data_IF_337665811284
#
_entry.id   IF_337665811284
#
_cell.length_a   1.000
_cell.length_b   1.000
_cell.length_c   1.000
_cell.angle_alpha   90.00
_cell.angle_beta   90.00
_cell.angle_gamma   90.00
#
_symmetry.space_group_name_H-M   'P 1'
#
loop_
_entity.id
_entity.type
_entity.pdbx_description
1 polymer ?
#
# COMPACT_ATOMS: atom_id res chain seq x y z
N UNK A 1 -1.38 31.45 -16.85
CA UNK A 1 -2.20 29.76 -17.06
C UNK A 1 -1.27 29.41 -18.61
N UNK A 2 -1.13 27.91 -18.32
CA UNK A 2 -0.45 27.20 -19.44
C UNK A 2 -1.51 26.67 -20.22
N UNK A 3 -1.51 26.48 -21.13
CA UNK A 3 -2.36 25.37 -22.15
C UNK A 3 -1.61 24.44 -22.47
N UNK A 4 -1.62 23.20 -21.92
CA UNK A 4 -0.73 21.87 -22.28
C UNK A 4 -1.49 21.62 -23.36
N UNK A 5 -0.89 21.01 -24.70
CA UNK A 5 -1.70 20.58 -25.69
C UNK A 5 -2.11 19.07 -24.91
N UNK A 6 -3.04 18.63 -25.26
CA UNK A 6 -3.88 17.42 -25.52
C UNK A 6 -3.29 16.20 -25.54
N UNK A 7 -2.52 16.13 -26.51
CA UNK A 7 -1.58 14.76 -26.46
C UNK A 7 -0.27 14.65 -25.65
N UNK A 8 -0.07 16.04 -24.57
CA UNK A 8 0.59 15.58 -23.52
C UNK A 8 -0.26 15.75 -22.47
N UNK A 9 -1.31 15.97 -22.40
CA UNK A 9 -1.88 15.65 -20.78
C UNK A 9 -1.68 14.24 -20.07
N UNK A 10 -1.83 13.56 -20.45
CA UNK A 10 -1.29 12.23 -20.10
C UNK A 10 -0.03 12.18 -19.63
N UNK A 11 0.84 12.70 -20.07
CA UNK A 11 2.52 12.97 -18.90
C UNK A 11 2.04 13.62 -17.64
N UNK A 12 1.45 15.12 -17.72
CA UNK A 12 0.93 15.46 -16.81
C UNK A 12 0.60 15.01 -15.43
N UNK A 13 -0.67 13.98 -16.37
CA UNK A 13 -1.84 13.50 -15.20
C UNK A 13 -0.82 12.04 -14.73
N UNK A 14 -0.06 11.73 -15.43
CA UNK A 14 0.84 10.51 -15.21
C UNK A 14 1.81 10.80 -14.21
N UNK A 15 2.88 12.06 -14.32
CA UNK A 15 3.70 12.82 -13.29
C UNK A 15 2.82 12.95 -11.96
N UNK A 16 1.83 13.52 -11.71
CA UNK A 16 1.20 13.70 -10.50
C UNK A 16 0.60 12.77 -9.91
N UNK A 17 0.19 11.18 -10.70
CA UNK A 17 -0.24 10.46 -9.87
C UNK A 17 0.91 9.76 -9.34
N UNK A 18 1.94 9.19 -9.99
CA UNK A 18 2.94 8.99 -9.35
C UNK A 18 4.18 9.46 -8.30
N UNK A 19 3.88 11.37 -8.38
CA UNK A 19 4.30 11.65 -7.25
C UNK A 19 3.55 11.78 -5.88
N UNK A 20 2.04 11.50 -6.22
CA UNK A 20 0.77 11.50 -5.23
C UNK A 20 1.21 10.02 -4.36
N UNK A 21 0.96 8.95 -5.18
CA UNK A 21 1.31 7.79 -4.88
C UNK A 21 2.45 7.51 -4.00
N UNK A 22 3.93 8.07 -4.38
CA UNK A 22 4.76 8.46 -3.57
C UNK A 22 4.59 8.84 -1.98
N UNK A 23 3.95 10.26 -2.17
CA UNK A 23 4.36 10.77 -1.46
C UNK A 23 2.74 10.10 -0.18
N UNK A 24 1.92 9.58 -0.58
CA UNK A 24 1.19 8.86 0.34
C UNK A 24 1.93 7.47 0.76
N UNK A 25 2.57 6.91 0.31
CA UNK A 25 3.63 5.51 0.74
C UNK A 25 4.59 5.95 1.96
N UNK A 26 5.11 7.53 1.68
CA UNK A 26 5.58 7.94 3.04
C UNK A 26 5.17 8.32 3.57
N UNK A 27 4.01 8.71 3.91
CA UNK A 27 2.69 9.21 4.59
C UNK A 27 2.50 7.83 5.52
N UNK A 28 2.04 7.12 5.11
CA UNK A 28 1.66 5.43 5.72
C UNK A 28 2.98 5.03 6.53
N UNK A 29 3.97 4.54 5.92
CA UNK A 29 4.97 4.46 6.97
C UNK A 29 6.01 5.18 8.15
N UNK A 30 5.52 6.77 7.91
CA UNK A 30 5.48 7.51 9.28
C UNK A 30 4.21 7.00 10.19
N UNK A 31 3.47 7.38 9.57
CA UNK A 31 2.14 6.79 10.60
C UNK A 31 2.55 5.47 11.15
N UNK A 32 2.66 4.35 10.36
CA UNK A 32 3.10 3.36 10.91
C UNK A 32 4.24 3.27 11.70
N UNK A 33 5.07 4.28 12.18
CA UNK A 33 6.46 4.10 13.09
C UNK A 33 5.61 4.45 14.10
N UNK A 34 4.69 5.55 14.42
CA UNK A 34 4.21 5.91 15.24
C UNK A 34 3.41 5.70 16.23
N UNK A 35 2.32 4.67 14.96
CA UNK A 35 1.60 3.44 15.38
C UNK A 35 1.94 2.28 15.45
N UNK A 36 2.42 1.57 15.79
CA UNK A 36 3.17 0.26 15.76
C UNK A 36 2.20 -1.17 15.99
N UNK A 37 1.67 -1.60 14.29
CA UNK A 37 0.95 -2.46 14.14
C UNK A 37 1.79 -3.63 14.92
N UNK A 38 1.40 -4.72 14.98
CA UNK A 38 2.05 -6.18 15.42
C UNK A 38 2.87 -6.09 14.04
N UNK A 39 3.68 -6.48 14.28
CA UNK A 39 5.04 -6.61 13.44
C UNK A 39 5.37 -8.38 13.28
N UNK A 40 5.67 -9.02 12.90
CA UNK A 40 5.65 -10.48 12.67
C UNK A 40 7.69 -10.82 11.97
N UNK A 41 7.65 -9.75 11.29
CA UNK A 41 8.99 -9.72 10.37
C UNK A 41 10.06 -8.56 10.07
N UNK A 42 9.18 -7.26 10.07
CA UNK A 42 9.66 -5.80 9.58
C UNK A 42 9.86 -5.12 11.01
N UNK A 43 11.54 -4.65 10.67
CA UNK A 43 11.81 -4.05 12.42
C UNK A 43 12.35 -2.61 12.01
N UNK A 44 11.26 -1.71 11.82
CA UNK A 44 11.79 0.00 11.37
C UNK A 44 12.77 0.11 12.80
N UNK A 45 13.75 0.83 12.30
CA UNK A 45 14.48 1.31 13.51
C UNK A 45 13.48 2.54 14.08
N UNK A 46 13.81 2.73 15.39
CA UNK A 46 13.03 3.67 15.77
C UNK A 46 13.60 4.88 15.49
N UNK A 47 13.15 5.96 14.84
CA UNK A 47 13.50 7.55 15.35
C UNK A 47 12.83 8.01 16.35
N UNK A 48 13.27 8.32 17.67
CA UNK A 48 13.31 8.66 18.97
C UNK A 48 13.43 10.42 18.71
N UNK A 49 14.17 10.88 17.92
CA UNK A 49 14.58 12.57 17.63
C UNK A 49 12.94 12.96 17.29
N UNK A 50 12.53 13.15 18.09
CA UNK A 50 11.10 13.86 17.95
C UNK A 50 11.50 15.20 17.05
N UNK A 51 12.57 16.34 17.10
CA UNK A 51 12.67 17.51 16.05
C UNK A 51 12.99 16.58 14.74
N UNK A 52 13.71 15.32 14.16
CA UNK A 52 13.60 14.80 13.48
C UNK A 52 12.46 14.65 12.40
N UNK A 53 11.55 13.88 13.32
CA UNK A 53 10.52 13.58 13.16
C UNK A 53 9.44 15.04 12.55
N UNK A 54 9.13 15.92 13.14
CA UNK A 54 8.54 17.05 12.78
C UNK A 54 9.22 17.47 11.53
N UNK A 55 10.38 17.64 11.14
CA UNK A 55 11.28 18.49 10.09
C UNK A 55 10.78 17.42 9.03
N UNK A 56 10.50 16.21 8.79
CA UNK A 56 10.15 15.16 8.03
C UNK A 56 8.87 15.25 7.71
N UNK A 57 7.75 15.48 8.37
CA UNK A 57 6.73 16.30 8.65
C UNK A 57 5.97 17.19 8.00
N UNK A 58 6.89 18.27 8.29
CA UNK A 58 7.35 19.62 7.21
C UNK A 58 7.89 19.41 5.58
N UNK A 59 8.54 18.90 5.63
CA UNK A 59 8.87 18.57 4.21
C UNK A 59 8.09 18.06 3.46
N UNK A 60 7.16 16.78 3.92
CA UNK A 60 6.37 16.18 3.86
C UNK A 60 4.81 17.07 3.35
N UNK A 61 4.79 17.91 4.08
CA UNK A 61 3.48 19.04 3.46
C UNK A 61 3.56 19.80 2.59
N UNK A 62 4.93 20.17 2.87
CA UNK A 62 5.62 21.51 1.18
C UNK A 62 5.54 20.67 0.23
N UNK A 63 6.19 19.39 0.34
CA UNK A 63 5.91 18.31 -1.36
C UNK A 63 4.46 18.48 -1.99
N UNK A 64 3.36 18.12 -0.67
CA UNK A 64 1.92 18.05 -0.88
C UNK A 64 1.30 18.96 -1.30
N UNK A 65 1.99 20.30 -1.07
CA UNK A 65 1.79 21.83 -1.64
C UNK A 65 2.30 22.11 -2.67
N UNK A 66 3.58 21.58 -2.92
CA UNK A 66 4.12 21.86 -4.74
C UNK A 66 3.40 21.01 -6.00
N UNK A 67 2.74 19.97 -5.09
CA UNK A 67 1.88 18.88 -6.35
C UNK A 67 0.61 19.54 -6.40
N UNK A 68 -0.07 20.01 -5.04
CA UNK A 68 -1.37 20.69 -5.39
C UNK A 68 -1.08 22.05 -6.23
N UNK A 69 -0.11 23.16 -6.39
CA UNK A 69 -0.03 24.25 -7.42
C UNK A 69 0.55 23.94 -8.37
N UNK A 70 0.92 22.48 -8.47
CA UNK A 70 1.17 22.00 -9.68
C UNK A 70 -0.02 21.31 -10.90
N UNK A 71 -1.08 20.62 -9.84
CA UNK A 71 -2.19 20.03 -10.10
C UNK A 71 -3.03 21.47 -11.01
N UNK A 72 -2.81 22.33 -10.06
CA UNK A 72 -4.02 23.33 -10.14
C UNK A 72 -3.21 24.36 -11.71
N UNK A 73 -1.46 24.71 -11.62
CA UNK A 73 -1.48 25.11 -12.28
C UNK A 73 -1.30 24.37 -13.87
N UNK A 74 -1.70 23.33 -14.02
CA UNK A 74 -1.83 22.34 -15.24
C UNK A 74 -3.23 21.83 -15.80
N UNK A 75 -3.60 22.19 -14.74
CA UNK A 75 -5.22 21.79 -14.90
C UNK A 75 -5.45 19.76 -14.82
N UNK A 76 -4.54 19.71 -13.90
CA UNK A 76 -4.66 17.83 -14.04
C UNK A 76 -5.78 17.53 -12.62
N UNK A 77 -6.57 16.37 -12.96
CA UNK A 77 -7.55 16.44 -12.28
C UNK A 77 -6.70 15.41 -10.94
N UNK A 78 -7.73 16.22 -9.73
CA UNK A 78 -7.29 15.66 -8.62
C UNK A 78 -8.27 13.94 -8.87
N UNK A 79 -7.12 12.61 -8.71
CA UNK A 79 -7.88 11.90 -8.26
C UNK A 79 -8.54 11.32 -6.97
N UNK A 80 -10.17 11.53 -6.66
CA UNK A 80 -10.22 11.07 -5.51
C UNK A 80 -10.30 9.51 -5.05
N UNK A 81 -9.49 8.85 -4.19
CA UNK A 81 -9.52 7.87 -3.57
C UNK A 81 -10.16 7.35 -2.55
N UNK A 82 -11.48 6.08 -3.33
CA UNK A 82 -12.10 5.84 -2.49
C UNK A 82 -11.70 4.83 -1.53
N UNK A 83 -11.38 5.04 -0.33
CA UNK A 83 -10.36 4.11 0.39
C UNK A 83 -10.79 3.02 0.88
N UNK A 84 -12.42 2.78 1.04
CA UNK A 84 -12.46 1.45 0.91
C UNK A 84 -12.87 0.29 -0.10
N UNK A 85 -12.84 1.07 -1.52
CA UNK A 85 -12.61 0.47 -2.48
C UNK A 85 -11.00 0.12 -2.68
N UNK A 86 -9.60 0.66 -2.19
CA UNK A 86 -8.36 0.72 -2.14
C UNK A 86 -7.99 -0.60 -1.53
N UNK A 87 -8.79 -1.02 0.07
CA UNK A 87 -8.56 -1.09 0.78
C UNK A 87 -9.07 -2.75 0.04
N UNK A 88 -10.32 -2.80 -0.42
CA UNK A 88 -10.70 -3.86 -1.32
C UNK A 88 -9.90 -4.35 -2.15
N UNK A 89 -9.74 -3.82 -3.02
CA UNK A 89 -8.50 -4.11 -3.89
C UNK A 89 -7.25 -5.00 -3.21
N UNK A 90 -7.08 -4.16 -2.14
CA UNK A 90 -5.48 -4.84 -1.83
C UNK A 90 -5.56 -6.36 -0.76
N UNK A 91 -7.02 -6.21 -0.55
CA UNK A 91 -7.28 -7.12 0.37
C UNK A 91 -7.82 -8.68 -0.73
N UNK A 92 -8.38 -8.44 -2.23
CA UNK A 92 -8.99 -9.59 -2.96
C UNK A 92 -6.77 -9.77 -3.71
N UNK A 93 -6.21 -8.88 -3.92
CA UNK A 93 -4.78 -9.51 -4.24
C UNK A 93 -4.19 -10.27 -2.93
N UNK A 94 -3.88 -9.69 -2.15
CA UNK A 94 -3.38 -10.39 -1.05
C UNK A 94 -4.22 -11.84 -0.78
N UNK A 95 -5.58 -11.79 -1.17
CA UNK A 95 -6.42 -13.28 -1.14
C UNK A 95 -5.82 -14.16 -2.53
N UNK A 96 -5.69 -13.56 -3.44
CA UNK A 96 -4.73 -14.12 -4.59
C UNK A 96 -3.46 -14.80 -4.02
N UNK A 97 -2.59 -14.15 -4.31
CA UNK A 97 -1.35 -14.53 -3.25
C UNK A 97 -1.36 -15.47 -2.71
N UNK A 98 -2.06 -15.45 -1.38
CA UNK A 98 -2.22 -16.98 -0.09
C UNK A 98 -3.22 -17.57 -0.95
N UNK A 99 -3.58 -17.80 -1.69
CA UNK A 99 -4.58 -18.61 -2.34
C UNK A 99 -3.95 -19.89 -3.34
N UNK A 100 -3.27 -18.81 -4.23
CA UNK A 100 -1.61 -19.45 -4.88
C UNK A 100 -0.71 -20.09 -4.45
N UNK A 101 -0.26 -20.13 -2.69
CA UNK A 101 0.74 -20.05 -1.55
C UNK A 101 0.07 -21.68 -0.97
N UNK A 102 -0.86 -22.32 -1.84
CA UNK A 102 -1.71 -23.38 -0.61
C UNK A 102 -0.67 -25.00 -1.12
N UNK A 103 -0.69 -25.73 0.20
CA UNK A 103 0.11 -26.86 -0.10
C UNK A 103 0.70 -27.87 -0.85
N UNK A 104 -0.29 -27.86 -2.19
CA UNK A 104 0.00 -28.20 -3.53
C UNK A 104 1.39 -27.80 -3.67
N UNK A 105 1.54 -26.20 -3.65
CA UNK A 105 2.85 -25.52 -4.03
C UNK A 105 4.13 -26.33 -3.46
N UNK A 106 4.18 -26.57 -2.38
CA UNK A 106 4.84 -27.36 -1.42
C UNK A 106 5.90 -28.63 -1.93
N UNK A 107 4.80 -29.42 -2.68
CA UNK A 107 4.65 -30.31 -3.47
C UNK A 107 5.98 -30.51 -4.13
N UNK A 108 5.80 -29.00 -4.93
CA UNK A 108 6.63 -28.65 -6.26
C UNK A 108 8.12 -28.33 -5.75
N UNK A 109 8.70 -27.62 -4.38
CA UNK A 109 9.77 -28.06 -3.60
C UNK A 109 10.11 -29.42 -3.09
N UNK A 110 9.22 -30.45 -3.69
CA UNK A 110 10.35 -31.28 -2.97
C UNK A 110 9.75 -31.51 -1.17
N UNK A 111 8.79 -30.77 -0.75
CA UNK A 111 8.37 -31.26 0.99
C UNK A 111 7.48 -32.52 0.71
N UNK A 112 7.74 -33.55 1.07
CA UNK A 112 7.00 -34.58 1.02
C UNK A 112 6.30 -35.01 3.11
N UNK A 113 6.84 -33.89 4.23
CA UNK A 113 6.16 -34.21 5.31
C UNK A 113 4.85 -34.35 5.32
N UNK A 114 3.89 -34.81 5.43
CA UNK A 114 2.46 -34.88 5.78
C UNK A 114 2.16 -34.25 6.78
N UNK A 115 2.43 -34.11 8.05
CA UNK A 115 2.36 -33.13 8.86
C UNK A 115 2.92 -31.47 8.86
N UNK A 116 3.93 -31.62 8.04
CA UNK A 116 4.67 -29.86 8.01
C UNK A 116 3.68 -29.46 6.84
N UNK A 117 3.25 -30.24 5.94
CA UNK A 117 2.12 -29.93 5.03
C UNK A 117 0.45 -29.49 5.23
N UNK A 118 0.17 -30.40 6.30
CA UNK A 118 -1.04 -29.90 7.43
C UNK A 118 -0.94 -28.98 7.76
N UNK A 119 0.15 -28.52 8.96
CA UNK A 119 0.25 -27.00 9.42
C UNK A 119 0.27 -26.03 8.97
N UNK A 120 1.07 -25.96 7.27
CA UNK A 120 1.07 -24.66 6.74
C UNK A 120 -0.49 -24.41 5.97
N UNK A 121 -1.23 -26.01 5.46
CA UNK A 121 -2.31 -25.62 4.89
C UNK A 121 -3.22 -25.21 5.60
N UNK A 122 -3.16 -25.95 6.86
CA UNK A 122 -4.63 -25.13 7.80
C UNK A 122 -4.14 -23.67 8.29
N UNK A 123 -2.43 -22.57 8.23
CA UNK A 123 -2.50 -21.79 8.27
C UNK A 123 -3.00 -20.97 7.30
N UNK A 124 -2.52 -21.07 6.09
CA UNK A 124 -2.77 -20.83 5.06
C UNK A 124 -4.17 -20.10 4.97
N UNK A 125 -5.27 -21.28 5.21
CA UNK A 125 -6.93 -21.63 5.51
C UNK A 125 -6.83 -20.49 6.17
N UNK A 126 -6.41 -20.06 7.51
CA UNK A 126 -7.05 -19.03 8.34
C UNK A 126 -6.60 -17.32 8.12
N UNK A 127 -5.83 -17.55 7.40
CA UNK A 127 -4.97 -16.19 6.75
C UNK A 127 -6.20 -15.70 5.26
N UNK A 128 -6.71 -16.99 5.02
CA UNK A 128 -7.59 -16.87 3.98
C UNK A 128 -8.66 -16.58 4.55
N UNK A 129 -9.45 -16.95 5.79
CA UNK A 129 -10.66 -16.78 6.25
C UNK A 129 -10.67 -15.41 6.79
N UNK A 130 -9.30 -14.76 7.66
CA UNK A 130 -9.18 -13.78 7.88
C UNK A 130 -9.67 -12.65 6.84
N UNK A 131 -9.05 -12.56 5.92
CA UNK A 131 -9.31 -12.24 4.66
C UNK A 131 -10.85 -11.90 3.59
N UNK A 132 -11.30 -13.39 4.14
CA UNK A 132 -12.52 -13.02 3.73
C UNK A 132 -13.43 -12.35 4.42
N UNK A 133 -12.94 -12.51 5.68
CA UNK A 133 -13.92 -11.94 6.72
C UNK A 133 -13.54 -9.77 6.68
N UNK A 134 -12.80 -9.58 6.11
CA UNK A 134 -12.16 -8.31 5.93
C UNK A 134 -12.86 -7.78 4.45
N UNK A 135 -13.06 -8.70 3.28
CA UNK A 135 -13.46 -8.44 2.47
C UNK A 135 -14.90 -8.34 2.55
N UNK A 136 -15.73 -8.88 3.42
CA UNK A 136 -16.60 -8.83 3.48
C UNK A 136 -17.57 -7.44 4.20
N UNK A 137 -16.86 -7.01 5.45
CA UNK A 137 -16.57 -6.28 5.88
C UNK A 137 -16.45 -3.99 4.86
N UNK A 138 -15.48 -4.85 4.03
CA UNK A 138 -15.26 -3.78 2.86
C UNK A 138 -16.33 -3.97 1.88
N UNK A 139 -17.43 -4.33 1.52
CA UNK A 139 -18.83 -4.26 0.79
C UNK A 139 -19.72 -4.37 1.44
#
# INVERSE_FOLDING_TARGET
MYTIPEKQQHVFNAIAYMIEKKLLDMQLQLLAHQHPLKQVSIQYENISNLQLLAQIHEKLNALYQLLSEFCRAYRVPIQQINFKKELNVKANFLWEDITGARAGSMKGYGITDPELMDDYQQKINAFTDGINEMIHILN
#
